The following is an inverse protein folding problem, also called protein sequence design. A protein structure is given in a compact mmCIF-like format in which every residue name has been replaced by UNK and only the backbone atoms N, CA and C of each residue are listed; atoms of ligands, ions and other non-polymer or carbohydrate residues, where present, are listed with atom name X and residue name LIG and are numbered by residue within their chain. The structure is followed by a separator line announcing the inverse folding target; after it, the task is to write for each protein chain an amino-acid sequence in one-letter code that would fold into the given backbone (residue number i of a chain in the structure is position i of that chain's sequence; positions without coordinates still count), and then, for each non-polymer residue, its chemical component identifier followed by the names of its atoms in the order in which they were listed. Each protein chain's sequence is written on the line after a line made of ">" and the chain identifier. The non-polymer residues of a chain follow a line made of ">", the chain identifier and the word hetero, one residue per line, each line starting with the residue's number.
data_IF_860915367807
#
_entry.id   IF_860915367807
#
_cell.length_a   1.000
_cell.length_b   1.000
_cell.length_c   1.000
_cell.angle_alpha   90.00
_cell.angle_beta   90.00
_cell.angle_gamma   90.00
#
_symmetry.space_group_name_H-M   'P 1'
#
loop_
_entity.id
_entity.type
_entity.pdbx_description
1 polymer ?
#
# COMPACT_ATOMS: atom_id res chain seq x y z
N UNK A 1 -26.25 32.52 -14.16
CA UNK A 1 -26.67 33.98 -13.25
C UNK A 1 -27.11 33.05 -11.98
N UNK A 2 -26.83 31.70 -11.39
CA UNK A 2 -27.43 31.03 -10.26
C UNK A 2 -27.20 31.13 -8.66
N UNK A 3 -27.85 31.79 -8.18
CA UNK A 3 -28.22 32.20 -6.78
C UNK A 3 -27.76 30.89 -5.75
N UNK A 4 -26.72 31.45 -5.19
CA UNK A 4 -25.97 30.26 -4.39
C UNK A 4 -26.45 30.42 -3.13
N UNK A 5 -28.11 29.89 -2.45
CA UNK A 5 -28.80 30.05 -1.61
C UNK A 5 -27.46 29.09 -0.47
N UNK A 6 -27.35 30.27 0.42
CA UNK A 6 -26.58 29.56 1.93
C UNK A 6 -27.97 29.57 2.94
N UNK A 7 -27.67 27.68 2.95
CA UNK A 7 -28.78 27.22 3.75
C UNK A 7 -28.78 28.39 5.28
N UNK A 8 -29.55 28.40 5.79
CA UNK A 8 -29.63 29.17 7.32
C UNK A 8 -28.87 27.82 8.68
N UNK A 9 -29.00 26.48 8.12
CA UNK A 9 -28.66 25.54 8.98
C UNK A 9 -27.04 25.14 8.98
N UNK A 10 -26.58 26.68 8.82
CA UNK A 10 -24.90 26.66 9.24
C UNK A 10 -25.05 26.29 10.55
N UNK A 11 -24.49 25.64 10.89
CA UNK A 11 -23.97 24.66 12.26
C UNK A 11 -23.10 26.28 13.28
N UNK A 12 -23.63 26.14 14.45
CA UNK A 12 -22.23 27.10 14.77
C UNK A 12 -21.31 26.65 14.89
N UNK A 13 -20.12 27.46 14.77
CA UNK A 13 -18.85 27.10 14.20
C UNK A 13 -17.84 26.89 15.61
N UNK A 14 -18.11 25.73 16.05
CA UNK A 14 -17.30 25.28 16.64
C UNK A 14 -16.12 24.55 16.34
N UNK A 15 -15.39 25.87 15.96
CA UNK A 15 -14.06 25.55 15.26
C UNK A 15 -13.29 25.08 15.69
N UNK A 16 -12.78 24.40 17.21
CA UNK A 16 -12.38 23.60 18.41
C UNK A 16 -12.89 22.21 17.89
N UNK A 17 -14.45 21.72 17.98
CA UNK A 17 -14.97 20.43 16.97
C UNK A 17 -14.55 19.84 16.11
N UNK A 18 -14.68 21.10 14.80
CA UNK A 18 -14.39 20.42 13.67
C UNK A 18 -13.01 20.57 13.38
N UNK A 19 -11.70 20.95 13.64
CA UNK A 19 -10.67 21.05 13.74
C UNK A 19 -10.21 19.40 14.80
N UNK A 20 -10.79 18.93 15.58
CA UNK A 20 -10.48 17.76 16.35
C UNK A 20 -11.03 16.82 15.35
N UNK A 21 -12.63 16.75 14.81
CA UNK A 21 -13.10 15.93 14.00
C UNK A 21 -12.60 15.77 12.80
N UNK A 22 -11.69 16.80 11.56
CA UNK A 22 -11.28 16.82 10.61
C UNK A 22 -9.61 16.39 10.95
N UNK A 23 -9.49 16.67 12.00
CA UNK A 23 -8.42 15.39 12.33
C UNK A 23 -8.10 13.88 12.57
N UNK A 24 -9.40 13.82 13.27
CA UNK A 24 -10.04 11.81 13.20
C UNK A 24 -10.80 11.69 12.19
N UNK A 25 -10.56 12.65 10.86
CA UNK A 25 -11.26 12.14 9.66
C UNK A 25 -10.15 11.79 8.44
N UNK A 26 -9.28 12.43 8.69
CA UNK A 26 -7.66 12.72 8.34
C UNK A 26 -7.07 11.68 8.69
N UNK A 27 -7.08 11.23 10.17
CA UNK A 27 -6.46 9.86 10.67
C UNK A 27 -7.08 8.95 9.54
N UNK A 28 -8.50 8.31 9.59
CA UNK A 28 -9.57 7.60 9.05
C UNK A 28 -9.30 7.39 7.88
N UNK A 29 -8.74 8.54 6.91
CA UNK A 29 -8.93 8.73 5.55
C UNK A 29 -7.13 7.90 4.94
N UNK A 30 -6.61 8.44 6.14
CA UNK A 30 -5.11 8.42 5.72
C UNK A 30 -5.00 6.59 6.20
N UNK A 31 -5.41 5.70 7.23
CA UNK A 31 -5.48 4.05 7.31
C UNK A 31 -6.36 3.75 5.97
N UNK A 32 -7.45 4.12 5.45
CA UNK A 32 -7.90 3.61 3.80
C UNK A 32 -7.26 4.03 2.93
N UNK A 33 -6.63 5.28 2.86
CA UNK A 33 -5.92 5.50 1.82
C UNK A 33 -4.56 4.24 1.68
N UNK A 34 -3.91 4.10 2.47
CA UNK A 34 -2.92 3.16 2.95
C UNK A 34 -3.37 1.99 2.65
N UNK A 35 -4.87 1.45 3.07
CA UNK A 35 -5.01 -0.28 2.83
C UNK A 35 -5.16 -0.02 0.79
N UNK A 36 -5.48 1.27 0.83
CA UNK A 36 -5.98 0.76 -0.62
C UNK A 36 -4.92 0.67 -2.09
N UNK A 37 -3.43 1.72 -0.74
CA UNK A 37 -2.30 1.59 -1.56
C UNK A 37 -1.85 0.60 -1.80
N UNK A 38 -1.89 -0.19 -0.74
CA UNK A 38 -1.33 -1.88 -0.46
C UNK A 38 -2.27 -2.52 -1.51
N UNK A 39 -3.32 -2.80 -1.61
CA UNK A 39 -4.17 -3.95 -2.47
C UNK A 39 -3.30 -3.19 -3.86
N UNK A 40 -3.22 -1.84 -4.30
CA UNK A 40 -2.81 -1.41 -5.22
C UNK A 40 -1.38 -1.76 -5.61
N UNK A 41 -0.33 -1.91 -4.96
CA UNK A 41 0.68 -2.34 -5.08
C UNK A 41 1.16 -4.19 -5.04
N UNK A 42 0.14 -4.32 -4.11
CA UNK A 42 0.01 -6.34 -4.65
C UNK A 42 -0.98 -6.65 -5.82
N UNK A 43 -1.70 -6.00 -6.46
CA UNK A 43 -1.89 -6.00 -7.72
C UNK A 43 -0.97 -5.98 -8.66
N UNK A 44 -0.19 -5.00 -8.92
CA UNK A 44 0.86 -4.53 -9.26
C UNK A 44 2.04 -5.57 -9.33
N UNK A 45 2.32 -5.86 -8.11
CA UNK A 45 3.39 -6.79 -8.12
C UNK A 45 3.03 -8.67 -8.83
N UNK A 46 1.54 -9.14 -8.58
CA UNK A 46 0.85 -9.74 -9.34
C UNK A 46 1.07 -9.75 -10.51
N UNK A 47 0.37 -8.91 -11.39
CA UNK A 47 0.62 -8.87 -12.67
C UNK A 47 2.21 -8.86 -13.55
N UNK A 48 2.85 -8.25 -12.58
CA UNK A 48 4.16 -8.05 -13.02
C UNK A 48 5.03 -9.66 -12.88
N UNK A 49 4.33 -10.43 -11.93
CA UNK A 49 4.99 -11.69 -11.86
C UNK A 49 4.74 -12.55 -12.73
N UNK A 50 3.52 -12.08 -12.95
CA UNK A 50 2.92 -13.00 -13.79
C UNK A 50 3.33 -12.81 -15.40
N UNK A 51 3.40 -11.34 -15.40
CA UNK A 51 3.93 -11.32 -16.98
C UNK A 51 5.23 -11.98 -17.29
N UNK A 52 6.40 -11.25 -16.04
CA UNK A 52 7.41 -12.56 -16.16
C UNK A 52 7.71 -13.95 -16.16
N UNK A 53 6.82 -14.25 -15.56
CA UNK A 53 7.00 -15.93 -15.86
C UNK A 53 6.23 -16.81 -17.27
N UNK A 54 5.28 -15.81 -17.73
CA UNK A 54 4.75 -16.30 -19.26
C UNK A 54 5.64 -15.58 -20.05
N UNK A 55 6.45 -14.72 -19.83
CA UNK A 55 7.43 -14.56 -20.83
C UNK A 55 8.35 -15.15 -20.84
N UNK A 56 8.77 -15.63 -19.76
CA UNK A 56 9.86 -17.13 -19.38
C UNK A 56 9.54 -18.51 -19.99
N UNK A 57 8.26 -18.77 -20.16
CA UNK A 57 7.45 -19.77 -20.49
C UNK A 57 7.35 -19.37 -22.06
N UNK A 58 7.53 -18.24 -22.83
CA UNK A 58 6.97 -18.18 -24.07
C UNK A 58 8.39 -18.14 -24.71
N UNK A 59 9.40 -17.62 -24.27
CA UNK A 59 10.98 -17.21 -24.52
C UNK A 59 11.42 -19.05 -24.71
N UNK A 60 11.05 -19.62 -23.81
CA UNK A 60 11.47 -21.05 -23.58
C UNK A 60 10.88 -22.27 -24.23
N UNK A 61 9.87 -21.66 -24.80
CA UNK A 61 9.28 -22.78 -25.81
C UNK A 61 9.65 -21.95 -27.16
N UNK A 62 9.96 -20.96 -27.34
CA UNK A 62 10.26 -20.46 -28.95
C UNK A 62 11.34 -20.87 -29.37
N UNK A 63 12.59 -20.95 -27.90
CA UNK A 63 14.04 -21.87 -28.24
C UNK A 63 14.15 -23.16 -28.22
N UNK A 64 12.81 -23.97 -27.93
CA UNK A 64 12.06 -25.57 -28.06
C UNK A 64 13.46 -25.66 -27.00
N UNK A 65 13.23 -25.22 -26.04
CA UNK A 65 14.29 -25.74 -24.99
C UNK A 65 13.19 -27.02 -24.67
N UNK A 66 14.20 -28.44 -24.19
CA UNK A 66 13.41 -29.35 -23.24
C UNK A 66 12.38 -28.49 -22.17
N UNK A 67 10.46 -29.03 -22.05
CA UNK A 67 9.70 -28.39 -21.46
C UNK A 67 9.93 -28.55 -19.98
N UNK A 68 10.40 -29.89 -19.52
CA UNK A 68 11.14 -29.62 -17.98
C UNK A 68 11.90 -28.94 -17.97
N UNK A 69 12.68 -27.98 -18.23
CA UNK A 69 13.92 -26.89 -18.14
C UNK A 69 13.19 -26.02 -17.73
N UNK A 70 12.76 -25.24 -19.01
CA UNK A 70 11.21 -24.21 -19.48
C UNK A 70 10.43 -24.11 -17.67
N UNK A 71 10.02 -24.93 -17.22
CA UNK A 71 9.30 -25.45 -16.24
C UNK A 71 9.74 -24.95 -15.25
N UNK A 72 11.20 -25.44 -14.65
CA UNK A 72 11.78 -25.29 -13.42
C UNK A 72 12.18 -23.80 -13.50
N UNK A 73 12.46 -23.40 -14.86
CA UNK A 73 13.24 -21.99 -14.66
C UNK A 73 11.91 -20.81 -14.73
N UNK A 74 10.76 -21.06 -15.10
CA UNK A 74 9.87 -20.17 -14.91
C UNK A 74 9.49 -20.19 -13.72
N UNK A 75 9.30 -21.44 -12.77
CA UNK A 75 8.47 -21.57 -11.62
C UNK A 75 9.44 -20.93 -10.56
N UNK A 76 11.16 -20.82 -10.85
CA UNK A 76 11.98 -20.36 -9.73
C UNK A 76 11.94 -18.80 -10.36
N UNK A 77 11.75 -18.21 -11.22
CA UNK A 77 11.51 -16.84 -11.74
C UNK A 77 10.34 -16.02 -11.02
N UNK A 78 9.49 -17.05 -11.17
CA UNK A 78 8.10 -15.99 -10.83
C UNK A 78 8.31 -16.39 -8.85
N UNK A 79 8.22 -17.84 -8.42
CA UNK A 79 8.27 -17.52 -7.09
C UNK A 79 9.63 -16.40 -6.54
N UNK A 80 11.13 -16.41 -7.49
CA UNK A 80 11.92 -15.67 -6.35
C UNK A 80 10.70 -13.85 -7.11
N UNK A 81 10.48 -13.62 -7.94
CA UNK A 81 9.92 -12.11 -8.01
C UNK A 81 8.77 -11.81 -7.16
N UNK A 82 8.02 -13.37 -6.65
CA UNK A 82 7.25 -13.26 -5.61
C UNK A 82 7.86 -13.03 -4.54
N UNK A 83 8.14 -13.48 -3.98
CA UNK A 83 8.76 -13.92 -2.49
C UNK A 83 9.66 -11.95 -2.48
N UNK A 84 10.53 -11.48 -3.30
CA UNK A 84 10.96 -9.89 -2.89
C UNK A 84 9.31 -9.38 -3.35
N UNK A 85 8.68 -9.42 -4.26
CA UNK A 85 7.81 -8.37 -4.40
C UNK A 85 7.10 -8.61 -2.86
N UNK A 86 6.64 -9.65 -1.99
CA UNK A 86 5.91 -9.72 -0.85
C UNK A 86 6.69 -9.27 0.56
N UNK A 87 8.47 -9.53 0.12
CA UNK A 87 9.19 -9.03 1.31
C UNK A 87 9.03 -7.28 1.45
N UNK A 88 9.20 -6.50 -0.19
CA UNK A 88 9.19 -5.37 -0.15
C UNK A 88 7.96 -4.32 0.91
N UNK A 89 6.82 -4.79 0.22
CA UNK A 89 5.14 -5.22 0.62
C UNK A 89 5.55 -5.15 2.44
N UNK A 90 5.99 -6.24 3.19
CA UNK A 90 6.03 -6.26 4.36
C UNK A 90 6.71 -6.06 5.17
N UNK A 91 8.26 -5.24 4.09
CA UNK A 91 9.17 -4.35 5.16
C UNK A 91 8.40 -2.59 5.21
N UNK A 92 7.34 -2.48 4.28
CA UNK A 92 6.93 -1.02 4.41
C UNK A 92 6.11 -0.91 5.20
N UNK A 93 5.44 -1.74 5.52
CA UNK A 93 3.95 -2.43 6.62
C UNK A 93 5.18 -2.38 8.04
N UNK A 94 6.07 -3.48 8.19
CA UNK A 94 6.88 -2.67 9.31
C UNK A 94 7.56 -1.55 9.47
N UNK A 95 7.81 -0.56 8.54
CA UNK A 95 9.06 0.30 8.47
C UNK A 95 7.57 1.65 9.13
N UNK A 96 6.13 1.04 8.79
CA UNK A 96 5.33 2.64 9.28
C UNK A 96 4.63 1.91 10.41
N UNK A 97 4.98 0.50 10.66
CA UNK A 97 4.65 0.28 12.82
C UNK A 97 5.55 0.60 13.64
N UNK A 98 7.02 0.18 13.19
CA UNK A 98 8.33 0.99 13.92
C UNK A 98 8.19 2.44 13.81
N UNK A 99 7.96 3.02 13.05
CA UNK A 99 8.04 4.56 13.09
C UNK A 99 6.81 5.10 14.09
N UNK A 100 5.31 4.22 14.31
CA UNK A 100 4.39 4.99 14.97
C UNK A 100 5.24 4.35 16.67
N UNK A 101 5.56 2.85 16.59
CA UNK A 101 6.24 2.71 17.98
C UNK A 101 7.25 3.45 18.74
N UNK A 102 7.88 4.21 17.61
CA UNK A 102 8.77 5.23 18.18
C UNK A 102 8.58 6.63 18.42
N UNK A 103 8.12 7.00 17.33
CA UNK A 103 6.83 8.11 17.68
C UNK A 103 6.46 7.74 19.43
N UNK A 104 5.10 6.60 19.70
CA UNK A 104 5.21 6.83 21.13
C UNK A 104 6.22 6.71 22.09
N UNK A 105 7.24 6.42 21.91
CA UNK A 105 8.16 6.16 23.19
C UNK A 105 8.88 7.91 23.11
N UNK A 106 9.27 7.92 22.03
CA UNK A 106 9.62 9.64 22.31
C UNK A 106 9.13 10.34 22.84
N UNK A 107 7.35 10.59 22.77
CA UNK A 107 6.24 11.49 23.44
C UNK A 107 6.80 10.95 24.74
N UNK A 108 6.37 9.62 25.60
CA UNK A 108 6.91 9.44 26.82
C UNK A 108 8.34 9.97 27.21
N UNK A 109 8.96 10.51 26.61
CA UNK A 109 9.95 10.85 27.36
C UNK A 109 10.28 12.41 27.24
N UNK A 110 9.60 12.97 26.23
CA UNK A 110 9.12 14.36 26.35
C UNK A 110 8.30 14.70 27.61
N UNK A 111 7.28 14.16 28.04
CA UNK A 111 5.82 14.28 29.23
C UNK A 111 6.74 13.85 30.19
N UNK A 112 8.23 13.72 30.53
CA UNK A 112 9.38 13.28 31.64
C UNK A 112 9.97 14.26 32.04
N UNK A 113 10.57 15.26 31.10
CA UNK A 113 11.31 16.41 30.80
C UNK A 113 10.54 17.49 31.02
#
# INVERSE_FOLDING_TARGET
>A
MSRHVSDPNQMPMVFGQTEATERMIEARVAIRAENEAIRWRLRLILTESCLMTALVVGGGLAVKLPIMVVLRSSALIGLACLATGFLLIGLSVVTNHLITRIRLKLTEWGARS
#
